data_IF_118975895194
#
_entry.id   IF_118975895194
#
_cell.length_a   1.000
_cell.length_b   1.000
_cell.length_c   1.000
_cell.angle_alpha   90.00
_cell.angle_beta   90.00
_cell.angle_gamma   90.00
#
_symmetry.space_group_name_H-M   'P 1'
#
loop_
_entity.id
_entity.type
_entity.pdbx_description
1 polymer ?
#
# COMPACT_ATOMS: atom_id res chain seq x y z
N UNK A 1 -24.05 -9.03 -49.74
CA UNK A 1 -22.69 -9.58 -48.88
C UNK A 1 -22.80 -8.33 -48.12
N UNK A 2 -22.49 -7.19 -48.29
CA UNK A 2 -22.34 -5.94 -47.18
C UNK A 2 -23.50 -5.79 -46.48
N UNK A 3 -24.58 -5.95 -46.74
CA UNK A 3 -25.97 -6.00 -45.44
C UNK A 3 -25.74 -7.00 -44.62
N UNK A 4 -25.40 -8.42 -44.73
CA UNK A 4 -25.17 -9.25 -43.74
C UNK A 4 -23.48 -8.89 -42.93
N UNK A 5 -22.67 -8.29 -43.89
CA UNK A 5 -21.45 -8.06 -42.97
C UNK A 5 -21.88 -6.84 -41.68
N UNK A 6 -23.01 -5.75 -42.35
CA UNK A 6 -22.93 -4.82 -41.33
C UNK A 6 -24.48 -5.09 -40.74
N UNK A 7 -25.37 -6.14 -40.41
CA UNK A 7 -25.69 -7.55 -39.47
C UNK A 7 -25.21 -7.58 -38.30
N UNK A 8 -24.52 -8.21 -38.99
CA UNK A 8 -23.31 -9.49 -38.47
C UNK A 8 -22.60 -8.40 -37.21
N UNK A 9 -21.83 -7.36 -37.79
CA UNK A 9 -21.17 -6.44 -36.81
C UNK A 9 -22.10 -5.42 -35.77
N UNK A 10 -23.24 -4.81 -36.43
CA UNK A 10 -24.66 -4.75 -35.62
C UNK A 10 -24.59 -5.94 -34.42
N UNK A 11 -25.28 -7.13 -34.53
CA UNK A 11 -25.23 -8.02 -34.24
C UNK A 11 -24.31 -8.19 -32.70
N UNK A 12 -22.93 -8.30 -33.38
CA UNK A 12 -21.74 -8.52 -32.33
C UNK A 12 -21.50 -7.15 -31.59
N UNK A 13 -21.93 -5.87 -31.80
CA UNK A 13 -21.47 -4.50 -31.06
C UNK A 13 -22.82 -4.65 -30.25
N UNK A 14 -23.94 -5.01 -30.21
CA UNK A 14 -24.68 -5.16 -29.35
C UNK A 14 -25.12 -6.32 -28.31
N UNK A 15 -24.41 -8.04 -28.86
CA UNK A 15 -23.87 -8.54 -27.98
C UNK A 15 -22.75 -8.00 -26.90
N UNK A 16 -21.65 -7.10 -27.30
CA UNK A 16 -20.55 -6.48 -26.33
C UNK A 16 -21.39 -5.42 -24.99
N UNK A 17 -22.41 -5.07 -26.03
CA UNK A 17 -23.17 -4.26 -24.83
C UNK A 17 -23.87 -4.84 -24.27
N UNK A 18 -24.29 -5.68 -24.46
CA UNK A 18 -25.03 -6.98 -23.32
C UNK A 18 -24.26 -7.72 -22.10
N UNK A 19 -22.55 -7.09 -22.23
CA UNK A 19 -22.15 -7.54 -21.14
C UNK A 19 -22.51 -6.73 -19.92
N UNK A 20 -22.92 -7.24 -19.19
CA UNK A 20 -23.75 -7.18 -17.93
C UNK A 20 -22.24 -5.82 -17.15
N UNK A 21 -23.25 -5.12 -16.54
CA UNK A 21 -21.82 -4.09 -15.66
C UNK A 21 -21.21 -4.96 -14.74
N UNK A 22 -20.12 -4.42 -15.40
CA UNK A 22 -19.09 -5.35 -14.15
C UNK A 22 -19.20 -4.94 -12.64
N UNK A 23 -18.45 -5.62 -12.00
CA UNK A 23 -18.83 -5.58 -10.22
C UNK A 23 -18.29 -4.25 -9.89
N UNK A 24 -17.25 -3.74 -10.38
CA UNK A 24 -16.53 -2.20 -10.26
C UNK A 24 -17.73 -1.05 -10.75
N UNK A 25 -18.15 -1.13 -11.31
CA UNK A 25 -19.07 -0.42 -12.31
C UNK A 25 -20.67 -0.30 -11.35
N UNK A 26 -20.74 -1.72 -10.79
CA UNK A 26 -21.69 -1.74 -10.08
C UNK A 26 -21.90 -0.84 -8.64
N UNK A 27 -20.64 -1.41 -8.08
CA UNK A 27 -20.27 -1.16 -6.65
C UNK A 27 -20.17 0.86 -7.07
N UNK A 28 -19.71 1.14 -7.60
CA UNK A 28 -19.42 2.33 -7.68
C UNK A 28 -20.82 2.94 -8.11
N UNK A 29 -21.58 2.67 -8.58
CA UNK A 29 -23.31 3.04 -8.43
C UNK A 29 -24.23 3.13 -7.32
N UNK A 30 -23.38 1.71 -6.60
CA UNK A 30 -24.26 1.92 -5.15
C UNK A 30 -23.78 2.70 -4.22
N UNK A 31 -22.16 3.30 -4.13
CA UNK A 31 -21.59 4.12 -3.58
C UNK A 31 -22.10 5.18 -4.16
N UNK A 32 -22.55 5.92 -5.07
CA UNK A 32 -22.78 6.98 -5.47
C UNK A 32 -24.29 7.10 -4.89
N UNK A 33 -24.97 5.98 -4.80
CA UNK A 33 -26.50 5.88 -3.97
C UNK A 33 -26.40 6.28 -2.91
N UNK A 34 -25.58 6.53 -2.18
CA UNK A 34 -25.01 6.04 -0.62
C UNK A 34 -25.56 5.13 0.15
N UNK A 35 -25.50 4.08 -0.69
CA UNK A 35 -25.70 2.24 -0.03
C UNK A 35 -24.34 1.67 0.45
N UNK A 36 -23.84 2.37 1.58
CA UNK A 36 -22.68 2.49 1.30
C UNK A 36 -22.22 1.04 2.10
N UNK A 37 -23.06 0.19 2.92
CA UNK A 37 -23.20 -1.29 3.25
C UNK A 37 -23.37 -2.10 2.11
N UNK A 38 -23.68 -1.70 0.97
CA UNK A 38 -24.08 -2.82 -0.25
C UNK A 38 -22.68 -2.39 -1.18
N UNK A 39 -22.18 -0.94 -1.18
CA UNK A 39 -21.18 -1.21 -2.05
C UNK A 39 -20.14 -1.64 -0.85
N UNK A 40 -19.65 -2.03 0.04
CA UNK A 40 -18.60 -3.14 1.12
C UNK A 40 -19.06 -4.38 0.62
N UNK A 41 -20.11 -5.04 0.59
CA UNK A 41 -20.66 -6.14 0.30
C UNK A 41 -20.20 -6.67 -1.36
N UNK A 42 -20.00 -5.62 -2.35
CA UNK A 42 -19.82 -5.69 -3.70
C UNK A 42 -18.17 -5.86 -3.81
N UNK A 43 -17.62 -4.95 -3.16
CA UNK A 43 -15.93 -4.81 -2.91
C UNK A 43 -15.35 -6.08 -2.47
N UNK A 44 -16.03 -6.61 -1.22
CA UNK A 44 -15.40 -7.85 -0.83
C UNK A 44 -16.10 -9.21 -1.76
N UNK A 45 -16.50 -9.18 -2.57
CA UNK A 45 -17.11 -9.38 -3.77
C UNK A 45 -16.00 -9.61 -4.81
N UNK A 46 -15.50 -8.42 -5.12
CA UNK A 46 -14.21 -8.17 -5.84
C UNK A 46 -13.22 -8.59 -5.28
N UNK A 47 -12.84 -8.15 -4.12
CA UNK A 47 -11.57 -8.86 -3.52
C UNK A 47 -11.50 -10.38 -3.94
N UNK A 48 -12.97 -10.94 -3.96
CA UNK A 48 -12.74 -13.13 -3.92
C UNK A 48 -12.66 -13.13 -5.22
N UNK A 49 -13.12 -12.35 -6.44
CA UNK A 49 -13.25 -12.71 -7.57
C UNK A 49 -11.81 -12.16 -8.56
N UNK A 50 -10.97 -10.87 -8.15
CA UNK A 50 -10.36 -9.84 -9.32
C UNK A 50 -8.65 -10.24 -8.32
N UNK A 51 -9.42 -10.32 -6.55
CA UNK A 51 -8.38 -10.03 -5.72
C UNK A 51 -7.66 -8.73 -5.34
N UNK A 52 -6.73 -8.36 -4.74
CA UNK A 52 -6.77 -6.85 -3.78
C UNK A 52 -6.05 -6.28 -5.24
N UNK A 53 -6.55 -4.88 -5.15
CA UNK A 53 -5.77 -4.01 -5.49
C UNK A 53 -5.82 -2.45 -4.67
N UNK A 54 -5.19 -1.33 -5.01
CA UNK A 54 -5.08 -0.06 -4.10
C UNK A 54 -6.65 0.72 -4.25
N UNK A 55 -7.16 0.55 -5.46
CA UNK A 55 -8.69 1.16 -5.69
C UNK A 55 -9.57 0.62 -4.79
N UNK A 56 -9.55 -1.01 -4.83
CA UNK A 56 -10.24 -1.25 -4.14
C UNK A 56 -10.35 -1.04 -2.47
N UNK A 57 -8.93 -0.65 -2.29
CA UNK A 57 -9.07 -0.99 -0.62
C UNK A 57 -9.65 0.55 -0.40
N UNK A 58 -9.04 1.63 -1.23
CA UNK A 58 -9.63 2.86 -1.04
C UNK A 58 -10.98 3.27 -1.03
N UNK A 59 -11.33 2.81 -2.03
CA UNK A 59 -12.85 2.60 -2.06
C UNK A 59 -14.11 2.11 -1.17
N UNK A 60 -13.11 1.27 -0.60
CA UNK A 60 -14.01 -0.06 0.54
C UNK A 60 -13.58 1.03 1.84
N UNK A 61 -12.56 1.29 1.96
CA UNK A 61 -12.21 2.67 2.93
C UNK A 61 -13.09 3.84 2.93
N UNK A 62 -13.23 4.67 2.10
CA UNK A 62 -14.39 5.50 1.86
C UNK A 62 -15.45 5.39 2.05
N UNK A 63 -16.07 3.65 1.59
CA UNK A 63 -17.77 3.78 2.07
C UNK A 63 -17.98 3.33 3.85
N UNK A 64 -16.17 2.76 3.99
CA UNK A 64 -16.42 2.83 5.94
C UNK A 64 -16.29 4.14 6.54
N UNK A 65 -15.69 5.06 5.94
CA UNK A 65 -15.62 6.16 6.40
C UNK A 65 -16.88 7.10 6.18
N UNK A 66 -17.43 7.20 5.14
CA UNK A 66 -18.99 7.56 4.96
C UNK A 66 -19.80 6.94 5.99
N UNK A 67 -19.94 5.92 6.42
CA UNK A 67 -20.66 4.64 7.66
C UNK A 67 -20.29 5.75 9.00
N UNK A 68 -19.19 6.23 9.10
CA UNK A 68 -18.72 6.30 10.38
C UNK A 68 -17.92 5.30 11.35
N UNK A 69 -17.80 4.45 10.39
CA UNK A 69 -16.66 3.48 10.87
C UNK A 69 -15.09 3.79 10.32
N UNK A 70 -14.33 4.33 11.61
CA UNK A 70 -13.44 4.50 11.23
C UNK A 70 -12.15 3.52 11.29
N UNK A 71 -11.96 2.46 12.24
CA UNK A 71 -11.13 1.33 12.32
C UNK A 71 -11.04 0.60 11.15
N UNK A 72 -12.19 0.60 10.67
CA UNK A 72 -11.96 -0.26 9.32
C UNK A 72 -11.77 0.94 7.74
N UNK A 73 -11.87 2.00 8.18
CA UNK A 73 -12.21 2.81 7.05
C UNK A 73 -10.14 3.14 6.99
N UNK A 74 -9.60 2.86 8.17
CA UNK A 74 -8.00 3.30 8.36
C UNK A 74 -7.78 2.40 7.72
N UNK A 75 -7.59 1.22 8.55
CA UNK A 75 -7.43 -0.67 7.93
C UNK A 75 -7.27 -0.44 6.09
N UNK A 76 -8.51 -0.14 5.68
CA UNK A 76 -8.89 0.22 4.11
C UNK A 76 -7.48 0.72 3.38
N UNK A 77 -7.46 2.02 3.80
CA UNK A 77 -6.49 3.12 3.48
C UNK A 77 -4.84 2.61 4.15
N UNK A 78 -4.92 1.78 4.86
CA UNK A 78 -3.02 1.58 5.30
C UNK A 78 -2.70 0.41 4.31
N UNK A 79 -3.93 -0.75 4.07
CA UNK A 79 -3.94 -1.70 2.76
C UNK A 79 -3.62 -0.83 1.60
N UNK A 80 -4.33 -0.11 0.78
CA UNK A 80 -4.19 0.57 -0.16
C UNK A 80 -2.93 1.60 0.07
N UNK A 81 -2.82 2.08 0.72
CA UNK A 81 -1.02 3.03 0.96
C UNK A 81 0.12 1.58 0.88
N UNK A 82 0.26 0.51 1.28
CA UNK A 82 0.96 -0.55 1.43
C UNK A 82 1.01 -1.07 -0.01
N UNK A 83 -0.14 -0.60 -0.97
CA UNK A 83 -0.23 -1.09 -2.24
C UNK A 83 0.22 0.00 -3.17
N UNK A 84 0.29 1.12 -3.11
CA UNK A 84 0.68 2.85 -3.81
C UNK A 84 0.51 3.53 -2.62
N UNK A 85 1.89 3.61 -2.01
CA UNK A 85 2.56 4.61 -1.13
C UNK A 85 2.49 5.99 -1.60
N UNK A 86 2.87 5.61 -2.88
CA UNK A 86 2.57 7.16 -3.22
C UNK A 86 1.71 8.47 -3.34
N UNK A 87 0.41 7.51 -3.48
CA UNK A 87 -1.26 8.26 -3.77
C UNK A 87 -1.43 9.21 -2.78
N UNK A 88 -1.51 10.61 -3.30
CA UNK A 88 -2.23 11.69 -2.04
C UNK A 88 -3.55 11.95 -1.64
N UNK A 89 -4.18 11.34 -2.45
CA UNK A 89 -5.87 10.88 -1.99
C UNK A 89 -6.21 10.05 -0.58
N UNK A 90 -5.05 9.08 -1.15
CA UNK A 90 -5.34 7.39 -0.02
C UNK A 90 -4.80 8.38 1.09
N UNK A 91 -3.72 8.98 0.94
CA UNK A 91 -3.41 9.61 2.41
C UNK A 91 -4.00 10.87 2.90
N UNK A 92 -4.58 11.68 2.24
CA UNK A 92 -5.20 12.81 2.96
C UNK A 92 -6.61 12.05 3.16
N UNK A 93 -7.13 10.99 2.85
CA UNK A 93 -7.88 10.58 3.55
C UNK A 93 -7.89 9.64 4.30
N UNK A 94 -6.54 9.15 4.82
CA UNK A 94 -6.23 8.38 5.81
C UNK A 94 -5.97 9.12 7.00
N UNK A 95 -5.77 10.63 6.68
CA UNK A 95 -5.05 11.70 7.48
C UNK A 95 -6.74 12.06 8.59
N UNK A 96 -7.48 12.13 7.41
CA UNK A 96 -8.93 12.90 7.55
C UNK A 96 -9.49 11.59 8.35
N UNK A 97 -9.07 10.40 8.38
CA UNK A 97 -9.60 9.43 9.12
C UNK A 97 -8.96 9.36 10.65
N UNK A 98 -7.87 9.44 10.52
CA UNK A 98 -6.57 9.68 11.79
C UNK A 98 -7.18 10.47 13.13
N UNK A 99 -8.18 11.56 12.32
CA UNK A 99 -8.85 13.30 13.14
C UNK A 99 -10.09 12.48 13.52
N UNK A 100 -10.60 11.35 13.70
CA UNK A 100 -11.75 11.16 14.22
C UNK A 100 -11.27 9.99 15.18
N UNK A 101 -10.46 9.18 15.19
CA UNK A 101 -10.24 7.98 16.28
C UNK A 101 -9.65 9.31 17.69
N UNK A 102 -10.19 8.33 18.90
CA UNK A 102 -9.66 9.08 20.57
C UNK A 102 -8.34 9.21 20.49
N UNK A 103 -7.74 8.15 20.02
CA UNK A 103 -5.97 8.35 20.39
C UNK A 103 -5.26 9.38 19.40
N UNK A 104 -4.51 10.35 20.17
CA UNK A 104 -3.53 11.01 19.37
C UNK A 104 -2.37 10.91 19.37
N UNK A 105 -1.46 10.16 19.27
CA UNK A 105 -0.59 9.58 19.15
C UNK A 105 0.69 10.47 18.96
N UNK A 106 1.53 11.41 19.52
CA UNK A 106 2.72 12.02 18.39
C UNK A 106 3.72 10.66 18.04
N UNK A 107 4.00 11.23 17.39
CA UNK A 107 4.96 10.57 16.47
C UNK A 107 6.55 10.96 17.43
N UNK A 108 7.24 9.81 17.88
CA UNK A 108 8.44 10.10 18.32
C UNK A 108 9.15 10.16 17.06
N UNK A 109 9.96 11.61 17.66
CA UNK A 109 11.11 12.21 15.99
C UNK A 109 11.98 10.62 15.59
N UNK A 110 11.76 10.85 14.26
CA UNK A 110 12.57 9.58 13.47
C UNK A 110 13.94 10.83 12.91
N UNK A 111 15.04 10.01 12.81
CA UNK A 111 15.89 10.91 12.26
C UNK A 111 15.94 11.03 10.59
N UNK A 112 16.21 12.41 10.79
CA UNK A 112 15.78 12.57 9.14
C UNK A 112 16.49 12.14 8.00
N UNK A 113 17.64 11.41 8.15
CA UNK A 113 17.89 10.60 6.77
C UNK A 113 16.87 9.65 6.74
N UNK A 114 16.06 9.05 7.61
CA UNK A 114 15.20 7.88 7.68
C UNK A 114 13.70 8.27 7.08
N UNK A 115 13.68 9.68 7.37
CA UNK A 115 12.16 10.25 6.41
C UNK A 115 12.24 10.64 5.34
N UNK A 116 13.96 10.93 4.66
CA UNK A 116 13.90 10.79 3.46
C UNK A 116 13.86 9.46 2.78
N UNK A 117 14.51 8.94 3.34
CA UNK A 117 14.81 7.40 2.48
C UNK A 117 13.44 6.80 2.02
N UNK A 118 12.35 7.17 3.50
CA UNK A 118 11.19 6.61 3.41
C UNK A 118 10.46 7.73 2.33
N UNK A 119 11.12 8.85 2.40
CA UNK A 119 10.23 9.45 1.21
C UNK A 119 10.16 9.43 -0.12
N UNK A 120 11.94 9.11 -0.28
CA UNK A 120 11.99 8.20 -1.79
C UNK A 120 11.56 7.16 -2.15
N UNK A 121 11.54 6.16 -1.32
CA UNK A 121 11.03 4.77 -1.19
C UNK A 121 9.57 4.77 -1.68
N UNK A 122 9.00 5.90 -1.25
CA UNK A 122 7.53 5.89 -1.23
C UNK A 122 6.67 6.80 -2.47
N UNK A 123 7.65 7.51 -3.10
CA UNK A 123 7.69 7.47 -4.93
C UNK A 123 7.04 6.88 -5.10
N UNK A 124 6.89 5.68 -5.54
CA UNK A 124 6.32 4.82 -6.46
C UNK A 124 6.25 3.08 -5.75
N UNK A 125 5.57 2.42 -6.02
CA UNK A 125 5.29 1.04 -5.53
C UNK A 125 6.42 -0.04 -6.20
N UNK A 126 6.16 -1.17 -5.67
CA UNK A 126 8.27 -2.19 -6.10
C UNK A 126 8.11 -2.09 -6.83
N UNK A 127 6.56 -2.70 -7.92
CA UNK A 127 6.94 -2.84 -9.38
C UNK A 127 7.18 -1.85 -9.82
N UNK A 128 6.86 -0.95 -10.21
CA UNK A 128 7.87 0.21 -10.76
C UNK A 128 8.78 0.47 -10.75
N UNK A 129 9.60 0.62 -9.29
CA UNK A 129 10.61 0.88 -8.64
C UNK A 129 11.51 -0.51 -9.42
N UNK A 130 11.46 -1.60 -9.04
CA UNK A 130 11.71 -3.01 -9.96
C UNK A 130 11.90 -2.58 -11.67
N UNK A 131 10.68 -2.12 -12.40
CA UNK A 131 10.95 -1.48 -13.51
C UNK A 131 12.10 -0.36 -13.83
N UNK A 132 12.19 0.51 -13.02
CA UNK A 132 13.21 1.35 -13.19
C UNK A 132 14.31 0.68 -12.79
N UNK A 133 14.81 -0.14 -11.36
CA UNK A 133 15.65 -0.87 -11.61
C UNK A 133 16.09 -1.51 -12.99
N UNK A 134 15.47 -2.41 -13.42
CA UNK A 134 15.84 -3.19 -14.60
C UNK A 134 15.87 -1.67 -16.14
N UNK A 135 15.59 -1.01 -16.49
CA UNK A 135 16.04 -0.12 -17.35
C UNK A 135 16.92 0.82 -17.00
N UNK A 136 17.47 0.82 -15.80
CA UNK A 136 18.88 1.47 -15.17
C UNK A 136 19.79 0.34 -15.59
N UNK A 137 20.15 -0.14 -15.44
CA UNK A 137 20.50 -1.83 -15.41
C UNK A 137 20.99 -2.04 -17.03
N UNK A 138 20.17 -2.30 -17.63
CA UNK A 138 20.16 -1.91 -19.59
C UNK A 138 21.08 -0.76 -19.98
N UNK A 139 20.40 0.67 -19.29
CA UNK A 139 21.30 1.48 -19.69
C UNK A 139 22.88 1.21 -19.23
N UNK A 140 23.20 1.11 -17.69
CA UNK A 140 24.59 0.67 -17.05
C UNK A 140 25.23 0.03 -17.83
N UNK A 141 24.55 -1.06 -18.76
CA UNK A 141 25.41 -2.26 -19.28
C UNK A 141 25.79 -1.50 -20.53
N UNK A 142 24.82 -0.90 -21.18
CA UNK A 142 25.26 -0.14 -22.77
C UNK A 142 26.24 0.81 -22.50
N UNK A 143 26.15 1.65 -21.39
CA UNK A 143 27.34 2.36 -21.01
C UNK A 143 28.49 1.84 -21.20
N UNK A 144 28.52 1.00 -20.09
CA UNK A 144 29.92 0.07 -20.01
C UNK A 144 30.41 -0.24 -20.62
N UNK A 145 29.73 -0.86 -22.17
CA UNK A 145 30.21 -1.56 -23.19
C UNK A 145 30.54 -0.84 -23.96
N UNK A 146 30.12 0.64 -23.81
CA UNK A 146 30.76 1.96 -24.86
C UNK A 146 31.86 1.98 -24.04
N UNK A 147 32.04 1.79 -23.15
CA UNK A 147 33.22 2.49 -22.30
C UNK A 147 34.16 1.29 -22.46
N UNK A 148 34.29 0.46 -22.47
CA UNK A 148 35.14 -0.77 -21.93
C UNK A 148 35.78 -1.06 -23.87
N UNK A 149 34.67 -1.25 -24.77
CA UNK A 149 35.28 -1.31 -26.07
C UNK A 149 35.59 -0.23 -27.04
N UNK A 150 35.32 0.75 -26.73
CA UNK A 150 35.94 2.39 -27.17
C UNK A 150 37.50 2.30 -27.27
N UNK A 151 37.94 2.63 -28.37
CA UNK A 151 39.50 2.71 -28.28
C UNK A 151 39.78 4.39 -28.02
N UNK A 152 41.30 4.67 -27.17
CA UNK A 152 41.28 5.95 -27.11
C UNK A 152 41.26 7.65 -27.67
N UNK A 153 41.08 6.52 -28.89
CA UNK A 153 41.29 7.59 -30.15
C UNK A 153 40.10 8.38 -29.79
N UNK A 154 39.26 7.73 -29.69
CA UNK A 154 37.42 8.08 -29.49
C UNK A 154 36.66 8.43 -28.23
N UNK A 155 38.21 9.47 -27.12
CA UNK A 155 37.89 9.80 -26.41
C UNK A 155 36.28 10.36 -25.55
N UNK A 156 35.82 11.02 -26.39
CA UNK A 156 34.28 12.04 -26.43
C UNK A 156 33.44 10.56 -26.02
N UNK A 157 33.52 9.46 -26.81
CA UNK A 157 32.63 8.46 -27.01
C UNK A 157 32.73 7.58 -25.84
N UNK A 158 33.83 7.28 -25.42
CA UNK A 158 34.69 6.64 -24.25
C UNK A 158 34.11 7.69 -22.72
N UNK A 159 34.22 8.76 -22.49
CA UNK A 159 33.78 9.61 -21.71
C UNK A 159 32.08 9.29 -21.25
N UNK A 160 31.55 9.53 -22.99
CA UNK A 160 29.79 9.30 -22.79
C UNK A 160 29.51 7.61 -21.85
N UNK A 161 30.15 6.76 -22.39
CA UNK A 161 29.77 5.17 -21.91
C UNK A 161 29.84 5.22 -20.34
N UNK A 162 31.12 6.30 -19.95
CA UNK A 162 31.41 6.12 -18.40
C UNK A 162 30.20 7.32 -17.49
N UNK A 163 30.07 8.43 -18.30
CA UNK A 163 29.04 8.95 -17.43
C UNK A 163 27.87 8.84 -17.43
N UNK A 164 27.54 7.56 -18.58
CA UNK A 164 26.30 6.90 -18.75
C UNK A 164 26.31 5.79 -17.73
N UNK A 165 27.25 4.65 -17.81
CA UNK A 165 27.42 4.00 -16.44
C UNK A 165 27.61 4.40 -15.04
N UNK A 166 28.28 5.19 -14.70
CA UNK A 166 28.05 5.22 -12.99
C UNK A 166 26.81 5.72 -13.00
N UNK A 167 26.32 6.84 -13.26
CA UNK A 167 24.72 7.79 -12.76
C UNK A 167 24.09 6.27 -12.46
N UNK A 168 24.07 5.32 -13.85
CA UNK A 168 22.92 4.50 -13.70
C UNK A 168 23.03 3.30 -12.86
N UNK A 169 24.39 2.43 -12.70
CA UNK A 169 24.62 1.84 -11.68
C UNK A 169 24.16 2.21 -10.40
N UNK A 170 24.35 3.75 -9.55
CA UNK A 170 23.67 4.43 -8.77
C UNK A 170 22.37 4.17 -9.15
N UNK A 171 21.57 4.53 -9.95
CA UNK A 171 20.02 4.47 -9.90
C UNK A 171 19.48 3.07 -9.88
N UNK A 172 20.47 1.95 -10.72
CA UNK A 172 20.31 0.48 -10.36
C UNK A 172 20.00 0.11 -8.47
N UNK A 173 20.96 0.46 -7.87
CA UNK A 173 21.47 -0.09 -6.90
C UNK A 173 20.15 0.52 -5.91
N UNK A 174 19.88 1.80 -6.12
CA UNK A 174 19.03 2.36 -4.86
C UNK A 174 17.30 2.00 -5.68
N UNK A 175 16.83 1.88 -6.73
CA UNK A 175 16.05 1.54 -7.10
C UNK A 175 15.44 -0.23 -6.65
N UNK A 176 16.38 -0.99 -6.55
CA UNK A 176 16.40 -1.71 -6.28
C UNK A 176 16.21 -2.46 -4.63
N UNK A 177 16.78 -1.34 -4.10
CA UNK A 177 16.90 -1.03 -2.30
C UNK A 177 15.30 -0.95 -1.89
N UNK A 178 15.00 -0.24 -3.24
CA UNK A 178 13.39 0.34 -3.16
C UNK A 178 12.73 -0.39 -3.20
N UNK A 179 13.15 -1.24 -4.63
CA UNK A 179 11.79 -2.44 -4.93
C UNK A 179 11.49 -3.53 -3.50
N UNK A 180 12.67 -3.59 -3.28
CA UNK A 180 13.22 -4.56 -2.16
C UNK A 180 12.39 -4.67 -1.01
N UNK A 181 12.41 -3.10 -0.07
CA UNK A 181 12.80 -2.30 0.72
C UNK A 181 10.69 -2.53 1.12
N UNK A 182 10.58 -2.06 -0.31
CA UNK A 182 8.86 -1.81 -0.70
C UNK A 182 8.17 -3.58 -0.33
N UNK A 183 8.64 -4.33 -1.24
CA UNK A 183 8.26 -5.58 -1.10
C UNK A 183 8.09 -6.46 0.13
N UNK A 184 9.29 -6.21 0.83
CA UNK A 184 9.25 -6.97 2.07
C UNK A 184 8.34 -6.22 2.79
N UNK A 185 8.26 -4.99 3.00
CA UNK A 185 6.97 -4.38 3.48
C UNK A 185 5.63 -4.49 3.50
N UNK A 186 5.13 -5.06 2.15
CA UNK A 186 3.82 -5.63 1.51
C UNK A 186 3.40 -7.23 2.69
N UNK A 187 4.94 -7.59 2.14
CA UNK A 187 5.06 -9.33 2.88
C UNK A 187 5.26 -9.74 4.71
N UNK A 188 5.27 -8.24 5.00
CA UNK A 188 5.48 -8.54 6.31
C UNK A 188 4.33 -8.38 7.62
N UNK A 189 3.56 -8.00 7.45
CA UNK A 189 2.10 -8.34 8.31
C UNK A 189 2.40 -8.02 9.58
N UNK A 190 3.13 -7.12 9.58
CA UNK A 190 3.53 -6.60 11.35
C UNK A 190 3.10 -5.64 11.35
N UNK A 191 2.40 -4.83 11.01
CA UNK A 191 1.41 -3.84 11.27
C UNK A 191 0.03 -4.28 11.68
N UNK A 192 -0.89 -3.63 12.10
CA UNK A 192 -2.06 -3.59 12.68
C UNK A 192 -3.03 -2.43 13.15
N UNK A 193 -4.25 -2.72 13.28
CA UNK A 193 -4.99 -1.41 13.27
C UNK A 193 -5.99 -2.08 14.81
N UNK A 194 -6.01 -1.43 15.38
CA UNK A 194 -6.79 -1.91 16.66
C UNK A 194 -8.87 -1.40 16.43
N UNK A 195 -9.06 -2.65 16.65
CA UNK A 195 -10.76 -2.99 16.26
C UNK A 195 -11.80 -2.85 17.68
N UNK A 196 -10.91 -3.32 18.99
CA UNK A 196 -11.50 -3.46 19.82
C UNK A 196 -11.95 -1.61 20.09
N UNK A 197 -13.38 -1.30 20.75
CA UNK A 197 -13.58 -0.04 21.35
C UNK A 197 -12.68 0.04 22.59
N UNK A 198 -12.05 -0.07 23.46
CA UNK A 198 -11.08 0.03 24.23
C UNK A 198 -10.43 -1.46 24.91
N UNK A 199 -8.95 -1.31 24.36
CA UNK A 199 -8.27 -2.24 25.26
C UNK A 199 -7.14 -2.14 26.04
N UNK A 200 -6.81 -2.61 27.29
CA UNK A 200 -5.88 -2.69 28.39
C UNK A 200 -4.39 -2.93 27.73
N UNK A 201 -3.08 -2.45 27.45
CA UNK A 201 -2.25 -2.86 27.31
C UNK A 201 -1.02 -3.16 28.68
N UNK A 202 -0.72 -4.28 28.66
CA UNK A 202 -0.28 -4.92 29.72
C UNK A 202 0.91 -5.38 29.54
N UNK A 203 1.72 -5.01 30.99
CA UNK A 203 3.16 -5.95 31.23
C UNK A 203 3.72 -7.13 30.50
N UNK A 204 2.50 -7.77 31.21
CA UNK A 204 2.92 -9.26 30.53
C UNK A 204 2.18 -10.05 29.76
N UNK A 205 1.99 -10.82 29.41
CA UNK A 205 0.73 -11.48 28.52
C UNK A 205 0.17 -12.46 29.10
N UNK A 206 -0.49 -12.06 30.29
CA UNK A 206 -1.42 -12.84 31.09
C UNK A 206 -2.63 -11.40 31.87
N UNK A 207 -3.43 -12.01 31.60
CA UNK A 207 -5.01 -11.47 32.37
C UNK A 207 -4.19 -10.30 33.35
N UNK A 208 -3.30 -11.30 34.74
CA UNK A 208 -2.98 -10.39 36.01
C UNK A 208 -1.99 -9.82 35.52
N UNK A 209 -1.55 -8.88 34.06
CA UNK A 209 -0.61 -8.04 33.78
C UNK A 209 -1.35 -6.92 34.29
N UNK A 210 0.15 -6.07 34.66
CA UNK A 210 -0.42 -4.54 35.32
C UNK A 210 -0.92 -4.10 34.02
N UNK A 211 -1.73 -2.73 34.19
CA UNK A 211 -2.00 -2.36 32.72
C UNK A 211 -1.17 -0.87 32.63
N UNK A 212 -0.29 -0.83 31.91
CA UNK A 212 0.62 0.28 30.94
C UNK A 212 0.03 1.40 30.46
N UNK A 213 -0.97 1.18 29.63
CA UNK A 213 -1.68 2.06 28.90
C UNK A 213 -3.33 1.78 28.55
N UNK A 214 -3.88 2.15 27.66
CA UNK A 214 -5.53 1.53 27.00
C UNK A 214 -5.07 2.38 25.73
N UNK A 215 -5.90 1.53 24.88
CA UNK A 215 -5.64 1.83 23.34
C UNK A 215 -7.19 1.60 22.72
N UNK A 216 -7.57 2.65 21.94
CA UNK A 216 -9.35 2.81 21.21
C UNK A 216 -8.50 2.21 19.55
N UNK A 217 -10.28 1.78 19.26
CA UNK A 217 -10.14 1.86 18.22
C UNK A 217 -9.76 2.73 16.90
N UNK A 218 -9.02 2.02 15.83
CA UNK A 218 -8.29 2.84 14.70
C UNK A 218 -6.76 2.88 15.09
N UNK A 219 -6.28 2.89 16.39
CA UNK A 219 -5.04 2.83 16.68
C UNK A 219 -4.14 1.91 15.68
N UNK A 220 -3.32 2.80 15.11
CA UNK A 220 -1.99 1.88 14.52
C UNK A 220 -1.32 1.39 15.44
N UNK A 221 -1.16 -0.11 15.36
CA UNK A 221 0.37 -0.68 16.27
C UNK A 221 1.11 -1.62 15.10
N UNK A 222 2.25 -1.74 15.52
CA UNK A 222 3.80 -2.89 14.74
C UNK A 222 3.37 -3.79 15.97
N UNK A 223 3.59 -5.02 15.08
CA UNK A 223 3.25 -6.03 15.73
C UNK A 223 4.68 -6.73 16.39
N UNK A 224 4.71 -7.39 17.23
CA UNK A 224 6.47 -8.04 17.84
C UNK A 224 6.00 -9.45 17.88
N UNK A 225 6.48 -9.80 19.14
CA UNK A 225 6.63 -11.37 19.73
C UNK A 225 4.80 -12.00 19.76
N UNK A 226 4.28 -12.80 19.16
CA UNK A 226 2.90 -13.44 19.87
C UNK A 226 3.41 -14.57 20.88
N UNK A 227 2.85 -14.59 22.05
CA UNK A 227 2.57 -15.80 23.35
C UNK A 227 1.02 -15.88 23.44
N UNK A 228 0.75 -17.28 22.59
CA UNK A 228 -0.58 -17.62 23.30
C UNK A 228 -1.59 -16.91 22.45
N UNK A 229 -2.91 -15.83 22.64
CA UNK A 229 -3.30 -15.21 22.64
C UNK A 229 -3.20 -13.91 22.90
N UNK A 230 -2.02 -13.56 22.95
CA UNK A 230 -1.71 -12.45 23.13
C UNK A 230 -0.57 -12.20 22.28
N UNK A 231 -0.51 -10.70 21.96
CA UNK A 231 0.63 -10.01 20.95
C UNK A 231 1.31 -9.01 21.67
N UNK A 232 2.75 -8.64 21.68
CA UNK A 232 3.25 -7.30 21.94
C UNK A 232 2.96 -6.31 21.00
N UNK A 233 2.40 -5.49 21.10
CA UNK A 233 2.60 -4.48 20.36
C UNK A 233 3.27 -3.40 20.52
N UNK A 234 3.31 -2.06 19.50
CA UNK A 234 4.77 -0.83 19.78
C UNK A 234 3.95 -0.06 19.09
N UNK A 235 3.29 1.20 19.91
CA UNK A 235 2.76 2.39 19.45
C UNK A 235 3.91 3.15 19.15
N UNK A 236 3.31 4.44 18.29
CA UNK A 236 4.07 5.56 17.71
C UNK A 236 5.40 6.36 18.64
N UNK A 237 4.59 6.83 19.88
CA UNK A 237 5.55 6.82 21.09
C UNK A 237 6.51 6.17 21.40
N UNK A 238 6.68 5.04 20.96
CA UNK A 238 7.74 3.83 21.74
C UNK A 238 6.86 2.97 22.27
N UNK A 239 6.01 3.33 22.58
CA UNK A 239 5.77 2.71 23.87
C UNK A 239 5.09 0.93 23.72
N UNK A 240 5.43 -0.08 24.38
CA UNK A 240 4.77 -1.12 24.22
C UNK A 240 4.68 -1.94 25.31
N UNK A 241 3.58 -3.07 25.01
CA UNK A 241 3.28 -3.74 26.05
C UNK A 241 2.06 -5.08 25.30
N UNK A 242 1.11 -5.64 25.70
CA UNK A 242 0.71 -7.00 25.46
C UNK A 242 -0.62 -6.61 25.64
N UNK A 243 -1.22 -7.05 24.50
CA UNK A 243 -2.78 -6.76 24.46
C UNK A 243 -3.22 -8.40 23.60
N UNK A 244 -4.56 -8.51 23.60
CA UNK A 244 -5.00 -9.53 23.37
C UNK A 244 -5.34 -9.91 21.50
N UNK A 245 -4.92 -10.42 20.62
CA UNK A 245 -4.61 -10.84 19.47
C UNK A 245 -6.39 -10.52 18.91
N UNK A 246 -7.52 -10.89 19.52
CA UNK A 246 -8.26 -10.59 19.27
C UNK A 246 -8.85 -9.43 18.77
N UNK A 247 -8.35 -8.33 19.37
CA UNK A 247 -8.66 -7.10 19.55
C UNK A 247 -8.17 -6.06 18.47
N UNK A 248 -6.88 -6.97 17.69
CA UNK A 248 -6.56 -6.29 16.13
C UNK A 248 -7.41 -6.72 14.99
N UNK A 249 -7.06 -6.07 14.09
CA UNK A 249 -6.65 -6.96 12.70
C UNK A 249 -5.76 -6.53 11.84
N UNK A 250 -5.08 -7.47 11.09
CA UNK A 250 -3.60 -7.03 10.74
C UNK A 250 -3.54 -6.32 9.49
N UNK A 251 -2.79 -5.51 9.17
CA UNK A 251 -3.19 -4.62 7.67
C UNK A 251 -2.43 -5.92 6.82
#
# INVERSE_FOLDING_TARGET
MKHKIISILILTLAVFSAMGQTLSERSAAVYNAQRYADAVALYDSIEVAEGVSPELYYNRGNAYYKMGKYAPAILNYERALLLSPGNPDIKYNLELANTKIADKIEVTGTFFINVWAENVRDWFNSNTWAVIAIVAFLLFMVGLVVYLFTDIERMRLKKIGFFTALPMFIVTAIALACAITQNNRINAHNEAIVFAHEVAVKSAPAESGTELFVLHEGTKVTLREQVGEWIEVTISDGSRGWMPISAIEVI
#
